data_IF_544459508572
#
_entry.id   IF_544459508572
#
_cell.length_a   1.000
_cell.length_b   1.000
_cell.length_c   1.000
_cell.angle_alpha   90.00
_cell.angle_beta   90.00
_cell.angle_gamma   90.00
#
_symmetry.space_group_name_H-M   'P 1'
#
loop_
_entity.id
_entity.type
_entity.pdbx_description
1 polymer ?
#
# COMPACT_ATOMS: atom_id res chain seq x y z
N UNK A 1 -19.08 38.45 49.30
CA UNK A 1 -18.60 38.46 47.63
C UNK A 1 -17.27 37.62 47.32
N UNK A 2 -16.55 37.12 47.96
CA UNK A 2 -15.19 36.07 48.28
C UNK A 2 -16.13 33.96 48.28
N UNK A 3 -16.89 34.34 48.75
CA UNK A 3 -17.76 32.91 48.69
C UNK A 3 -18.36 32.25 47.50
N UNK A 4 -18.75 33.43 46.73
CA UNK A 4 -19.40 33.32 45.42
C UNK A 4 -18.69 33.49 44.60
N UNK A 5 -17.36 33.72 44.68
CA UNK A 5 -16.45 33.82 43.40
C UNK A 5 -15.97 32.46 43.24
N UNK A 6 -15.50 31.48 44.54
CA UNK A 6 -14.38 30.53 44.68
C UNK A 6 -16.02 29.71 44.41
N UNK A 7 -17.12 29.37 44.48
CA UNK A 7 -17.85 28.52 43.88
C UNK A 7 -18.28 28.46 42.74
N UNK A 8 -18.43 29.80 41.67
CA UNK A 8 -17.99 29.87 40.16
C UNK A 8 -16.65 29.58 39.46
N UNK A 9 -15.93 29.20 40.84
CA UNK A 9 -14.02 28.85 39.74
C UNK A 9 -13.89 27.23 39.75
N UNK A 10 -15.18 26.81 40.64
CA UNK A 10 -14.81 25.55 40.57
C UNK A 10 -15.98 25.26 39.93
N UNK A 11 -17.47 25.49 39.19
CA UNK A 11 -18.40 25.05 38.33
C UNK A 11 -17.79 25.03 36.80
N UNK A 12 -16.89 26.03 37.28
CA UNK A 12 -15.85 26.50 35.57
C UNK A 12 -14.70 25.18 35.75
N UNK A 13 -13.90 25.01 36.49
CA UNK A 13 -13.59 23.52 36.42
C UNK A 13 -13.73 22.36 35.98
N UNK A 14 -14.94 22.08 36.99
CA UNK A 14 -15.44 20.84 36.54
C UNK A 14 -16.02 20.50 35.27
N UNK A 15 -16.60 21.96 34.55
CA UNK A 15 -17.14 21.68 33.11
C UNK A 15 -15.84 21.42 32.14
N UNK A 16 -13.98 22.10 32.24
CA UNK A 16 -13.31 21.51 31.32
C UNK A 16 -12.90 20.08 31.83
N UNK A 17 -12.75 19.57 33.05
CA UNK A 17 -12.38 17.97 33.07
C UNK A 17 -13.20 17.02 32.26
N UNK A 18 -14.67 17.67 31.88
CA UNK A 18 -16.54 16.62 31.34
C UNK A 18 -15.55 16.75 29.79
N UNK A 19 -14.95 17.32 29.02
CA UNK A 19 -14.77 17.96 27.74
C UNK A 19 -13.80 16.53 27.33
N UNK A 20 -12.99 16.08 28.17
CA UNK A 20 -11.87 15.00 27.91
C UNK A 20 -12.43 13.56 27.84
N UNK A 21 -13.85 13.52 27.54
CA UNK A 21 -13.78 11.83 26.92
C UNK A 21 -13.63 12.35 25.40
N UNK A 22 -12.29 12.10 25.31
CA UNK A 22 -11.88 11.51 24.09
C UNK A 22 -12.60 10.60 23.87
N UNK A 23 -13.24 10.19 22.70
CA UNK A 23 -13.59 9.09 22.07
C UNK A 23 -12.50 8.22 22.52
N UNK A 24 -12.81 7.01 22.97
CA UNK A 24 -11.60 5.71 22.93
C UNK A 24 -11.77 4.88 21.31
N UNK A 25 -10.06 5.09 21.13
CA UNK A 25 -10.09 4.73 19.61
C UNK A 25 -11.08 3.54 19.53
N UNK A 26 -11.85 3.31 18.91
CA UNK A 26 -13.00 2.26 18.48
C UNK A 26 -12.13 1.37 18.04
N UNK A 27 -12.07 -0.09 19.08
CA UNK A 27 -11.35 -1.25 18.97
C UNK A 27 -11.08 -1.53 17.55
N UNK A 28 -10.30 -1.73 16.94
CA UNK A 28 -10.23 -1.92 15.40
C UNK A 28 -10.89 -2.93 14.98
N UNK A 29 -12.07 -2.73 14.26
CA UNK A 29 -13.16 -4.07 13.76
C UNK A 29 -12.45 -5.12 12.97
N UNK A 30 -11.27 -4.88 13.00
CA UNK A 30 -10.70 -5.82 11.58
C UNK A 30 -10.03 -6.46 12.19
N UNK A 31 -9.18 -6.98 13.53
CA UNK A 31 -8.83 -7.86 14.45
C UNK A 31 -9.37 -9.46 14.00
N UNK A 32 -10.68 -9.70 14.31
CA UNK A 32 -11.39 -10.78 13.77
C UNK A 32 -11.32 -11.36 12.32
N UNK A 33 -10.86 -10.77 11.18
CA UNK A 33 -11.20 -10.83 10.01
C UNK A 33 -9.70 -10.88 9.48
N UNK A 34 -8.50 -10.32 9.85
CA UNK A 34 -7.35 -10.44 9.21
C UNK A 34 -6.40 -11.69 9.79
N UNK A 35 -6.35 -12.74 8.52
CA UNK A 35 -5.70 -13.89 8.96
C UNK A 35 -4.27 -12.99 7.97
N UNK A 36 -2.86 -13.79 8.26
CA UNK A 36 -1.76 -13.27 8.38
C UNK A 36 -1.43 -15.17 7.46
N UNK A 37 -1.73 -15.09 6.08
CA UNK A 37 -0.85 -16.12 5.52
C UNK A 37 0.29 -16.67 5.65
N UNK A 38 0.81 -18.21 6.12
CA UNK A 38 2.43 -18.42 6.15
C UNK A 38 1.94 -19.21 4.84
N UNK A 39 3.13 -18.64 3.50
CA UNK A 39 3.46 -19.28 2.56
C UNK A 39 4.59 -20.34 3.08
N UNK A 40 4.34 -21.33 2.40
CA UNK A 40 5.58 -22.38 2.82
C UNK A 40 6.20 -22.44 1.28
N UNK A 41 7.32 -22.05 1.11
CA UNK A 41 8.01 -22.40 -0.54
C UNK A 41 8.27 -24.42 -0.39
N UNK A 42 8.06 -24.69 -1.28
CA UNK A 42 8.01 -26.08 -1.91
C UNK A 42 8.55 -26.02 -3.25
N UNK A 43 9.08 -26.53 -3.63
CA UNK A 43 9.64 -26.99 -5.09
C UNK A 43 11.07 -26.00 -5.61
N UNK A 44 10.93 -24.42 -4.89
CA UNK A 44 12.25 -23.41 -5.59
C UNK A 44 13.64 -24.06 -5.51
N UNK A 45 13.47 -25.10 -5.06
CA UNK A 45 15.41 -25.48 -5.41
C UNK A 45 15.24 -26.88 -6.63
N UNK A 46 14.12 -27.02 -6.78
CA UNK A 46 14.11 -28.20 -8.11
C UNK A 46 14.87 -27.42 -9.67
N UNK A 47 14.34 -26.54 -10.09
CA UNK A 47 15.10 -25.36 -11.09
C UNK A 47 14.12 -23.68 -11.34
N UNK A 48 14.87 -22.97 -11.81
CA UNK A 48 14.02 -22.15 -11.81
C UNK A 48 13.04 -21.94 -13.31
N UNK A 49 13.03 -23.01 -14.05
CA UNK A 49 11.43 -23.03 -14.64
C UNK A 49 10.54 -23.50 -13.79
N UNK A 50 10.51 -24.28 -12.62
CA UNK A 50 9.57 -24.74 -11.62
C UNK A 50 9.46 -23.73 -10.86
N UNK A 51 10.57 -22.75 -10.40
CA UNK A 51 10.22 -21.66 -9.16
C UNK A 51 9.33 -20.83 -10.38
N UNK A 52 9.37 -20.54 -11.40
CA UNK A 52 8.66 -19.78 -12.82
C UNK A 52 7.69 -20.09 -12.34
N UNK A 53 6.67 -21.31 -12.33
CA UNK A 53 5.86 -21.75 -12.92
C UNK A 53 4.92 -21.72 -11.45
N UNK A 54 6.02 -22.12 -10.58
CA UNK A 54 4.65 -21.75 -8.82
C UNK A 54 4.57 -20.40 -8.65
N UNK A 55 5.58 -19.28 -9.41
CA UNK A 55 5.53 -18.01 -9.05
C UNK A 55 4.31 -17.33 -9.61
N UNK A 56 3.88 -17.96 -10.67
CA UNK A 56 2.44 -17.50 -11.62
C UNK A 56 1.50 -18.28 -11.24
N UNK A 57 1.87 -19.63 -10.94
CA UNK A 57 0.29 -20.28 -9.96
C UNK A 57 0.20 -19.09 -8.96
N UNK A 58 0.79 -18.93 -8.15
CA UNK A 58 0.84 -18.15 -6.83
C UNK A 58 0.42 -16.40 -7.28
N UNK A 59 0.54 -15.37 -8.29
CA UNK A 59 0.41 -14.40 -8.79
C UNK A 59 -1.40 -14.75 -9.43
N UNK A 60 -1.81 -16.08 -9.73
CA UNK A 60 -3.10 -16.23 -10.11
C UNK A 60 -3.91 -16.24 -9.50
N UNK A 61 -3.27 -16.98 -8.09
CA UNK A 61 -4.19 -17.21 -7.17
C UNK A 61 -4.82 -16.55 -6.54
N UNK A 62 -3.82 -15.60 -5.72
CA UNK A 62 -4.45 -13.87 -5.48
C UNK A 62 -5.40 -13.15 -6.01
N UNK A 63 -5.12 -13.09 -7.53
CA UNK A 63 -6.87 -12.49 -8.40
C UNK A 63 -7.78 -13.08 -8.03
N UNK A 64 -7.14 -14.84 -8.17
CA UNK A 64 -8.84 -15.55 -7.97
C UNK A 64 -9.80 -15.54 -6.60
N UNK A 65 -9.08 -15.27 -5.40
CA UNK A 65 -9.58 -15.39 -4.08
C UNK A 65 -10.36 -13.77 -4.10
N UNK A 66 -9.72 -12.41 -4.80
CA UNK A 66 -10.53 -11.30 -4.89
C UNK A 66 -11.92 -11.56 -5.66
N UNK A 67 -11.66 -12.27 -6.88
CA UNK A 67 -12.89 -12.54 -7.52
C UNK A 67 -13.88 -13.47 -6.78
N UNK A 68 -13.62 -14.58 -6.27
CA UNK A 68 -14.51 -15.25 -6.03
C UNK A 68 -15.14 -15.21 -4.56
N UNK A 69 -14.03 -14.56 -3.30
CA UNK A 69 -14.20 -13.91 -2.10
C UNK A 69 -14.73 -12.66 -1.89
N UNK A 70 -13.97 -12.01 -2.58
CA UNK A 70 -13.71 -10.91 -1.72
C UNK A 70 -12.66 -9.91 -1.00
N UNK A 71 -11.55 -11.22 -0.98
CA UNK A 71 -10.54 -11.18 -0.23
C UNK A 71 -9.87 -10.43 -0.66
N UNK A 72 -9.05 -9.34 0.32
CA UNK A 72 -8.39 -8.35 -0.60
C UNK A 72 -6.62 -9.01 -0.23
N UNK A 73 -5.68 -8.34 -0.79
CA UNK A 73 -4.51 -8.75 -0.81
C UNK A 73 -3.80 -7.45 -0.28
N UNK A 74 -2.77 -7.67 0.86
CA UNK A 74 -1.64 -6.67 0.58
C UNK A 74 -0.14 -6.89 1.08
N UNK A 75 0.73 -6.26 0.18
CA UNK A 75 1.67 -6.61 0.23
C UNK A 75 2.43 -5.07 1.10
N UNK A 76 3.16 -5.56 2.29
CA UNK A 76 3.75 -4.60 3.04
C UNK A 76 5.33 -5.06 3.20
N UNK A 77 5.69 -5.50 2.53
CA UNK A 77 7.03 -5.94 2.44
C UNK A 77 8.36 -4.90 2.74
N UNK A 78 8.06 -3.73 2.46
CA UNK A 78 8.80 -2.50 3.04
C UNK A 78 8.49 -2.18 4.52
N UNK A 79 7.62 -2.84 5.06
CA UNK A 79 7.66 -2.87 6.52
C UNK A 79 8.36 -3.87 6.92
N UNK A 80 8.71 -5.11 6.45
CA UNK A 80 9.25 -6.26 7.08
C UNK A 80 10.34 -5.98 8.03
N UNK A 81 10.29 -6.77 9.33
CA UNK A 81 11.49 -6.65 10.19
C UNK A 81 12.86 -7.50 9.78
N UNK A 82 13.93 -6.25 9.92
CA UNK A 82 15.15 -6.17 9.25
C UNK A 82 16.71 -6.98 10.48
N UNK A 83 15.50 -6.35 11.59
CA UNK A 83 16.25 -7.18 13.26
C UNK A 83 15.67 -7.35 13.85
N UNK A 84 16.00 -8.02 15.22
CA UNK A 84 14.86 -8.20 16.32
C UNK A 84 14.67 -7.55 17.15
N UNK A 85 14.75 -5.54 16.53
CA UNK A 85 14.07 -4.72 17.18
C UNK A 85 12.85 -3.97 16.96
N UNK A 86 12.62 -5.01 15.57
CA UNK A 86 11.51 -4.47 14.65
C UNK A 86 11.64 -3.38 13.62
N UNK A 87 12.80 -2.99 13.08
CA UNK A 87 13.22 -1.99 12.25
C UNK A 87 12.92 -2.66 10.90
N UNK A 88 11.80 -1.35 10.50
CA UNK A 88 11.22 -1.59 9.13
C UNK A 88 12.57 -1.60 7.86
N UNK A 89 12.09 -2.55 6.83
CA UNK A 89 13.24 -2.84 5.59
C UNK A 89 13.35 -1.24 5.29
N UNK A 90 12.40 -0.41 4.51
CA UNK A 90 12.65 0.91 4.19
C UNK A 90 13.59 1.49 4.70
N UNK A 91 14.05 1.78 5.89
CA UNK A 91 14.66 2.29 6.96
C UNK A 91 16.25 1.90 6.02
N UNK A 92 16.86 0.66 5.52
CA UNK A 92 17.89 0.07 4.80
C UNK A 92 18.03 0.34 3.55
N UNK A 93 16.45 1.26 3.06
CA UNK A 93 16.76 1.47 1.70
C UNK A 93 17.40 3.14 1.88
N UNK A 94 18.06 3.78 0.45
CA UNK A 94 18.53 5.00 -0.41
C UNK A 94 17.39 5.92 -1.54
N UNK A 95 16.35 5.58 -1.54
CA UNK A 95 15.62 6.08 -2.63
C UNK A 95 15.89 7.29 -3.63
N UNK A 96 15.64 7.21 -4.55
CA UNK A 96 16.20 8.59 -5.58
C UNK A 96 14.54 10.01 -5.04
N UNK A 97 13.53 9.70 -4.16
CA UNK A 97 12.29 10.72 -3.65
C UNK A 97 12.64 10.44 -2.53
N UNK A 98 12.06 11.39 -1.68
CA UNK A 98 11.75 11.24 -0.16
C UNK A 98 11.07 9.75 0.24
N UNK A 99 11.57 9.34 1.19
CA UNK A 99 11.56 7.82 1.80
C UNK A 99 9.83 7.37 2.26
N UNK A 100 9.06 8.86 2.25
CA UNK A 100 7.41 8.54 2.91
C UNK A 100 6.61 8.26 1.58
N UNK A 101 7.38 8.50 0.13
CA UNK A 101 6.64 8.36 -1.40
C UNK A 101 7.14 7.12 -2.54
N UNK A 102 8.62 7.21 -1.23
CA UNK A 102 9.36 5.96 -2.89
C UNK A 102 8.86 4.58 -3.12
N UNK A 103 8.89 4.30 -3.88
CA UNK A 103 8.53 2.35 -4.13
C UNK A 103 9.25 2.10 -3.21
N UNK A 104 10.56 1.77 -2.74
CA UNK A 104 11.34 1.50 -1.91
C UNK A 104 10.88 2.13 -0.60
N UNK A 105 9.96 2.65 -0.02
CA UNK A 105 9.93 3.37 1.17
C UNK A 105 9.07 3.00 2.22
N UNK A 106 8.29 3.96 2.78
CA UNK A 106 6.87 3.81 3.34
C UNK A 106 5.64 3.54 2.53
N UNK A 107 6.19 2.50 1.38
CA UNK A 107 4.93 2.38 0.45
C UNK A 107 4.44 1.00 1.05
N UNK A 108 2.71 0.91 0.90
CA UNK A 108 2.54 -0.63 0.32
C UNK A 108 1.50 -0.63 -0.56
N UNK A 109 1.13 -2.48 -1.36
CA UNK A 109 0.45 -2.40 -2.25
C UNK A 109 -0.94 -3.06 -1.80
N UNK A 110 -1.64 -2.86 -2.25
CA UNK A 110 -2.86 -3.05 -1.88
C UNK A 110 -4.19 -3.73 -2.68
N UNK A 111 -4.76 -4.65 -2.97
CA UNK A 111 -5.70 -5.02 -4.06
C UNK A 111 -7.07 -3.84 -3.85
N UNK A 112 -7.72 -4.00 -4.76
CA UNK A 112 -8.97 -3.00 -4.48
C UNK A 112 -9.66 -3.50 -3.84
N UNK A 113 -10.22 -4.71 -3.36
CA UNK A 113 -10.96 -5.30 -2.31
C UNK A 113 -10.16 -4.54 -0.57
N UNK A 114 -9.07 -4.43 -0.40
CA UNK A 114 -8.83 -3.68 0.66
C UNK A 114 -9.61 -2.35 0.88
N UNK A 115 -10.01 -1.90 0.14
CA UNK A 115 -11.06 -0.07 0.25
C UNK A 115 -12.26 -0.48 0.79
N UNK A 116 -13.06 -1.73 0.53
CA UNK A 116 -13.79 -2.31 0.98
C UNK A 116 -13.91 -2.18 2.86
N UNK A 117 -12.70 -2.05 3.38
CA UNK A 117 -12.31 -2.76 4.47
C UNK A 117 -11.72 -1.34 4.91
N UNK A 118 -11.33 -0.45 4.33
CA UNK A 118 -10.23 0.75 4.85
C UNK A 118 -10.64 1.41 3.69
N UNK A 119 -11.69 2.23 3.56
CA UNK A 119 -12.34 3.29 2.92
C UNK A 119 -11.39 4.62 2.61
N UNK A 120 -11.30 5.09 1.76
CA UNK A 120 -10.60 6.30 1.73
C UNK A 120 -11.70 7.39 0.60
N UNK A 121 -11.91 8.62 1.64
CA UNK A 121 -12.16 9.12 0.28
C UNK A 121 -11.26 10.21 -0.69
N UNK A 122 -11.20 10.26 -1.55
CA UNK A 122 -10.58 11.03 -2.16
C UNK A 122 -10.67 12.74 -2.37
N UNK A 123 -9.77 13.62 -2.51
CA UNK A 123 -9.67 15.01 -2.49
C UNK A 123 -10.72 16.11 -2.92
N UNK A 124 -11.68 15.42 -4.04
CA UNK A 124 -12.97 15.18 -4.49
C UNK A 124 -14.02 14.72 -3.98
N UNK A 125 -13.90 14.24 -2.58
CA UNK A 125 -15.23 13.51 -2.53
C UNK A 125 -15.76 12.40 -3.43
N UNK A 126 -14.86 11.89 -4.58
CA UNK A 126 -15.21 10.76 -5.23
C UNK A 126 -15.02 9.50 -4.53
N UNK A 127 -15.70 8.28 -4.83
CA UNK A 127 -15.24 7.20 -4.09
C UNK A 127 -13.99 6.75 -5.17
N UNK A 128 -13.22 5.98 -4.47
CA UNK A 128 -11.99 5.99 -4.70
C UNK A 128 -12.24 4.32 -5.88
N UNK A 129 -12.64 3.89 -5.88
CA UNK A 129 -13.18 2.66 -6.53
C UNK A 129 -13.30 3.03 -7.97
N UNK A 130 -14.71 4.51 -8.33
CA UNK A 130 -14.61 4.51 -9.64
C UNK A 130 -13.43 5.23 -10.53
N UNK A 131 -12.52 6.09 -9.42
CA UNK A 131 -11.23 6.63 -10.22
C UNK A 131 -10.13 5.61 -10.45
N UNK A 132 -10.06 4.17 -10.22
CA UNK A 132 -9.03 3.23 -10.43
C UNK A 132 -9.63 2.95 -12.05
N UNK A 133 -8.12 2.59 -12.91
CA UNK A 133 -8.11 2.36 -13.97
C UNK A 133 -7.33 0.84 -13.96
N UNK A 134 -8.46 -0.13 -14.90
CA UNK A 134 -8.17 -1.38 -14.86
C UNK A 134 -7.49 -1.92 -15.66
N UNK A 135 -6.46 -1.58 -16.49
CA UNK A 135 -5.52 -1.73 -17.00
C UNK A 135 -4.31 -2.00 -16.96
N UNK A 136 -3.56 -3.18 -17.46
CA UNK A 136 -2.63 -3.97 -17.35
C UNK A 136 -1.33 -3.26 -17.41
N UNK A 137 -1.60 -2.51 -18.13
CA UNK A 137 -0.24 -1.21 -18.47
C UNK A 137 -0.54 -0.44 -17.55
N UNK A 138 -1.16 0.16 -16.82
CA UNK A 138 -1.57 1.20 -15.80
C UNK A 138 -1.06 0.61 -14.41
N UNK A 139 -0.26 1.55 -13.67
CA UNK A 139 -0.24 1.23 -12.16
C UNK A 139 -1.37 2.50 -11.88
N UNK A 140 -2.10 2.34 -10.37
CA UNK A 140 -2.97 3.27 -9.45
C UNK A 140 -2.40 3.39 -8.42
N UNK A 141 -1.98 4.87 -8.11
CA UNK A 141 -0.89 5.40 -7.25
C UNK A 141 -1.73 6.05 -6.46
N UNK A 142 -1.98 6.09 -4.56
CA UNK A 142 -2.55 7.05 -4.26
C UNK A 142 -1.39 7.31 -3.36
N UNK A 143 -1.31 9.31 -3.66
CA UNK A 143 -0.61 9.88 -3.10
C UNK A 143 -1.10 11.05 -2.36
N UNK A 144 -0.56 11.11 -0.97
CA UNK A 144 -0.72 12.15 -0.06
C UNK A 144 -0.45 13.38 -0.38
N UNK A 145 -1.50 14.26 -0.53
CA UNK A 145 -1.70 15.76 -0.78
C UNK A 145 -0.93 16.39 -0.43
N UNK A 146 0.00 16.80 0.70
CA UNK A 146 1.32 17.10 1.23
C UNK A 146 2.49 17.01 0.20
N UNK A 147 2.46 16.43 -0.66
CA UNK A 147 3.53 15.74 -1.59
C UNK A 147 3.40 16.16 -3.44
N UNK A 148 2.32 17.36 -3.40
CA UNK A 148 1.81 17.65 -5.12
C UNK A 148 2.57 18.56 -6.21
N UNK A 149 3.78 19.13 -4.79
CA UNK A 149 4.50 20.02 -5.46
C UNK A 149 6.04 18.90 -5.76
N UNK A 150 5.66 17.50 -5.84
CA UNK A 150 6.66 16.55 -6.31
C UNK A 150 6.44 15.59 -7.23
N UNK A 151 4.76 16.12 -7.91
CA UNK A 151 4.24 15.18 -8.64
C UNK A 151 4.68 14.55 -10.15
N UNK A 152 5.62 15.38 -10.36
CA UNK A 152 6.41 14.72 -11.28
C UNK A 152 7.72 13.38 -10.91
N UNK A 153 8.52 14.16 -9.92
CA UNK A 153 9.56 13.14 -9.21
C UNK A 153 8.74 11.79 -9.19
N UNK A 154 7.61 11.79 -8.48
CA UNK A 154 6.89 10.91 -7.62
C UNK A 154 5.86 9.92 -9.40
N UNK A 155 5.50 10.46 -10.20
CA UNK A 155 5.55 9.69 -11.59
C UNK A 155 6.72 9.08 -12.11
N UNK A 156 7.75 9.86 -12.27
CA UNK A 156 8.52 9.38 -13.21
C UNK A 156 9.14 8.31 -11.98
N UNK A 157 9.69 8.43 -10.66
CA UNK A 157 10.31 6.68 -9.75
C UNK A 157 9.23 6.04 -9.95
N UNK A 158 7.79 5.76 -10.11
CA UNK A 158 6.73 5.33 -10.06
C UNK A 158 6.61 4.25 -11.11
N UNK A 159 7.10 5.18 -12.06
CA UNK A 159 6.72 4.36 -13.64
C UNK A 159 8.06 3.59 -13.93
N UNK A 160 9.55 4.16 -13.75
CA UNK A 160 10.38 3.15 -13.58
C UNK A 160 10.88 2.28 -13.02
N UNK A 161 9.76 2.14 -11.35
CA UNK A 161 9.63 0.96 -10.59
C UNK A 161 8.71 0.11 -11.10
N UNK A 162 7.43 0.56 -11.57
CA UNK A 162 6.73 -0.02 -12.51
C UNK A 162 7.46 -1.13 -13.65
N UNK A 163 8.09 -0.47 -14.53
CA UNK A 163 8.59 -0.72 -15.96
C UNK A 163 9.52 -2.03 -15.13
N UNK A 164 10.58 -1.70 -14.06
CA UNK A 164 11.55 -2.53 -13.28
C UNK A 164 10.49 -3.68 -13.38
N UNK A 165 9.56 -4.00 -12.37
CA UNK A 165 8.78 -5.22 -11.91
C UNK A 165 7.79 -6.15 -13.19
N UNK A 166 7.59 -5.23 -13.97
CA UNK A 166 6.64 -5.62 -15.17
C UNK A 166 7.36 -6.53 -16.31
N UNK A 167 8.50 -5.35 -16.82
CA UNK A 167 9.00 -6.20 -17.78
C UNK A 167 10.52 -6.57 -17.75
N UNK A 168 11.40 -5.62 -17.03
CA UNK A 168 12.73 -6.05 -16.81
C UNK A 168 12.51 -7.63 -15.81
N UNK A 169 12.51 -7.51 -14.77
CA UNK A 169 11.89 -8.89 -13.71
C UNK A 169 11.20 -10.13 -14.78
N UNK A 170 10.15 -9.81 -15.34
CA UNK A 170 9.67 -11.00 -16.07
C UNK A 170 10.76 -11.67 -17.19
N UNK A 171 10.87 -10.54 -17.95
CA UNK A 171 12.10 -10.91 -18.71
C UNK A 171 13.13 -11.61 -17.78
N UNK A 172 14.14 -11.10 -17.53
CA UNK A 172 14.85 -12.11 -16.20
C UNK A 172 14.44 -13.21 -15.90
N UNK A 173 13.54 -13.72 -15.38
CA UNK A 173 12.81 -14.70 -15.09
C UNK A 173 12.82 -15.59 -16.13
N UNK A 174 12.16 -15.40 -17.25
CA UNK A 174 12.22 -15.87 -18.54
C UNK A 174 13.30 -16.61 -18.53
N UNK A 175 14.52 -15.69 -18.93
CA UNK A 175 15.65 -15.53 -19.03
C UNK A 175 15.95 -17.16 -18.38
N UNK A 176 16.44 -16.56 -17.32
CA UNK A 176 16.92 -18.04 -16.06
C UNK A 176 16.36 -18.93 -16.14
N UNK A 177 14.59 -18.96 -16.71
CA UNK A 177 14.14 -20.51 -16.97
C UNK A 177 14.14 -21.19 -18.48
N UNK A 178 14.85 -20.45 -19.23
CA UNK A 178 15.41 -20.48 -20.83
C UNK A 178 14.29 -20.86 -21.45
N UNK A 179 13.63 -20.11 -21.18
CA UNK A 179 12.31 -19.58 -21.97
C UNK A 179 12.77 -18.26 -23.36
N UNK A 180 11.71 -18.04 -24.76
CA UNK A 180 11.97 -16.88 -25.36
C UNK A 180 11.38 -16.28 -25.27
N UNK A 181 10.19 -16.62 -24.49
CA UNK A 181 9.05 -15.33 -24.61
C UNK A 181 9.64 -14.12 -23.74
N UNK A 182 9.57 -12.66 -24.51
CA UNK A 182 9.72 -11.38 -23.63
C UNK A 182 8.67 -10.55 -24.44
N UNK A 183 8.66 -9.64 -22.96
CA UNK A 183 7.51 -8.43 -23.11
C UNK A 183 8.51 -7.57 -24.05
N UNK A 184 7.52 -6.81 -25.13
CA UNK A 184 8.03 -5.80 -26.00
C UNK A 184 7.16 -4.67 -25.89
N UNK A 185 7.51 -4.23 -24.33
CA UNK A 185 7.00 -2.89 -24.01
C UNK A 185 8.05 -2.10 -23.02
N UNK A 186 7.98 -0.96 -24.10
CA UNK A 186 8.63 0.27 -22.99
C UNK A 186 8.36 1.00 -22.18
N UNK A 187 9.44 1.76 -21.45
CA UNK A 187 8.51 2.77 -19.88
C UNK A 187 7.58 3.62 -20.24
N UNK A 188 7.87 4.25 -21.70
CA UNK A 188 6.54 5.42 -22.29
C UNK A 188 5.08 4.71 -22.65
N UNK A 189 5.38 3.15 -22.63
CA UNK A 189 3.82 2.72 -22.91
C UNK A 189 3.20 2.42 -21.27
N UNK A 190 3.70 2.65 -20.44
CA UNK A 190 3.61 2.40 -18.86
C UNK A 190 2.75 3.52 -18.31
N UNK A 191 1.65 3.89 -17.68
CA UNK A 191 0.75 5.41 -17.08
C UNK A 191 1.15 4.44 -15.85
N UNK A 192 0.78 5.55 -14.89
CA UNK A 192 0.80 5.92 -13.70
C UNK A 192 -0.27 6.61 -13.45
N UNK A 193 -1.50 6.31 -12.85
CA UNK A 193 -2.58 6.86 -12.51
C UNK A 193 -2.78 6.97 -11.17
N UNK A 194 -2.26 8.44 -10.86
CA UNK A 194 -1.98 9.30 -9.73
C UNK A 194 -3.55 9.42 -8.69
N UNK A 195 -4.05 8.96 -8.10
CA UNK A 195 -5.11 9.51 -7.27
C UNK A 195 -5.03 10.56 -5.88
N UNK A 196 -4.87 11.90 -6.25
CA UNK A 196 -5.06 12.83 -4.77
C UNK A 196 -5.67 11.98 -3.74
N UNK A 197 -4.74 11.94 -2.61
CA UNK A 197 -5.85 11.19 -1.36
C UNK A 197 -5.10 12.14 -0.12
N UNK A 198 -6.63 12.44 0.59
CA UNK A 198 -6.39 13.13 2.11
C UNK A 198 -5.25 11.98 3.15
N UNK A 199 -4.80 12.83 4.34
CA UNK A 199 -3.24 12.81 5.17
C UNK A 199 -3.44 11.50 5.40
N UNK A 200 -3.19 10.22 4.74
CA UNK A 200 -3.53 8.71 5.74
C UNK A 200 -2.32 8.06 5.06
N UNK A 201 -2.07 8.09 3.74
CA UNK A 201 -0.84 6.33 3.34
C UNK A 201 -0.98 6.46 1.90
N UNK A 202 0.35 6.18 1.50
CA UNK A 202 0.65 5.98 0.30
C UNK A 202 0.53 4.38 -0.30
N UNK A 203 -0.53 4.05 -1.27
CA UNK A 203 -0.39 3.00 -1.95
C UNK A 203 -0.90 3.11 -3.30
N UNK A 204 0.45 1.11 -3.60
CA UNK A 204 -0.02 0.89 -4.69
C UNK A 204 -1.30 0.00 -5.13
N UNK A 205 -1.75 -0.17 -6.14
CA UNK A 205 -3.36 -0.59 -6.48
C UNK A 205 -3.43 -1.94 -7.55
N UNK A 206 -3.24 -3.13 -7.47
CA UNK A 206 -3.53 -4.24 -8.86
C UNK A 206 -5.03 -4.50 -8.88
#
# INVERSE_FOLDING_TARGET
MKKTLEQAALLAVLLVLAGCAGNEPAEPKWEEHLYRTVVYNSGEDESDAKYLEIAQRSQKLLSLLEEKTGAFVMDAYNYQTVDDEGTPLYTMNTPEVPIEIAPAGMSIQVSREYFKWNPIETEDGLELEKQLVLDDLTLNLLVPNQYRDMEQEILAAWRKYFYFEKVEAENNYNEMAGREERLDITEDQLTVNENPNPPAMLGRIE
#
